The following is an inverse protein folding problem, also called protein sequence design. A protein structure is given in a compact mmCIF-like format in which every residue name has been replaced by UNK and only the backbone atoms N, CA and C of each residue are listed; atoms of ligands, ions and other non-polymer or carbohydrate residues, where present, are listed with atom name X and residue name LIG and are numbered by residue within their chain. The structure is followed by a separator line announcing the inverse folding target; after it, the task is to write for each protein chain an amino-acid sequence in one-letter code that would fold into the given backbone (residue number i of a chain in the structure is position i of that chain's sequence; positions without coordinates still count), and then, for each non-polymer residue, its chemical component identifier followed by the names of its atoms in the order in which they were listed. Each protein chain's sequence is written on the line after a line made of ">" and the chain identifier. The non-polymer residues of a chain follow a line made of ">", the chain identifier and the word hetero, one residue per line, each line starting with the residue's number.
data_IF_294841810770
#
_entry.id   IF_294841810770
#
_cell.length_a   1.000
_cell.length_b   1.000
_cell.length_c   1.000
_cell.angle_alpha   90.00
_cell.angle_beta   90.00
_cell.angle_gamma   90.00
#
_symmetry.space_group_name_H-M   'P 1'
#
loop_
_entity.id
_entity.type
_entity.pdbx_description
1 polymer ?
#
# COMPACT_ATOMS: atom_id res chain seq x y z
N UNK A 1 -1.19 13.41 5.58
CA UNK A 1 -2.57 13.22 4.30
C UNK A 1 -1.85 12.07 3.41
N UNK A 2 -0.88 12.28 2.82
CA UNK A 2 -0.35 11.63 1.63
C UNK A 2 -0.28 9.74 1.68
N UNK A 3 -0.23 9.42 3.09
CA UNK A 3 0.48 7.98 3.65
C UNK A 3 -1.11 7.14 3.69
N UNK A 4 -2.48 7.77 3.83
CA UNK A 4 -3.84 7.35 3.90
C UNK A 4 -3.80 7.06 2.03
N UNK A 5 -4.22 7.86 1.54
CA UNK A 5 -4.61 8.04 -0.07
C UNK A 5 -3.42 6.76 -0.64
N UNK A 6 -2.35 6.86 -0.19
CA UNK A 6 -1.30 5.01 -1.06
C UNK A 6 -2.08 4.09 -0.12
N UNK A 7 -2.36 4.07 0.50
CA UNK A 7 -2.58 2.67 1.39
C UNK A 7 -3.83 2.19 0.70
N UNK A 8 -4.47 3.11 0.72
CA UNK A 8 -6.01 3.59 -0.65
C UNK A 8 -6.25 2.62 -1.94
N UNK A 9 -4.67 3.45 -2.22
CA UNK A 9 -4.52 2.88 -3.57
C UNK A 9 -3.81 1.59 -3.81
N UNK A 10 -2.84 1.15 -2.94
CA UNK A 10 -2.30 -0.41 -2.60
C UNK A 10 -2.90 -1.46 -2.46
N UNK A 11 -3.97 -0.92 -1.35
CA UNK A 11 -4.80 -2.06 -1.26
C UNK A 11 -5.88 -2.06 -2.35
N UNK A 12 -6.39 -1.37 -3.30
CA UNK A 12 -7.09 -1.28 -4.15
C UNK A 12 -7.00 -2.42 -5.62
N UNK A 13 -5.48 -2.63 -5.48
CA UNK A 13 -5.49 -3.07 -6.49
C UNK A 13 -5.92 -4.72 -6.33
N UNK A 14 -5.98 -4.79 -7.55
CA UNK A 14 -6.64 -6.69 -7.17
C UNK A 14 -5.41 -8.02 -7.52
N UNK A 15 -3.89 -7.41 -7.51
CA UNK A 15 -3.08 -8.53 -7.05
C UNK A 15 -2.67 -8.43 -5.61
N UNK A 16 -2.97 -7.47 -4.90
CA UNK A 16 -2.66 -6.97 -3.61
C UNK A 16 -3.62 -8.12 -2.91
N UNK A 17 -5.16 -8.47 -3.30
CA UNK A 17 -6.13 -9.05 -2.50
C UNK A 17 -6.31 -10.51 -3.44
N UNK A 18 -5.30 -10.95 -4.11
CA UNK A 18 -5.64 -11.81 -5.55
C UNK A 18 -6.03 -13.69 -4.42
N UNK A 19 -5.77 -13.44 -3.47
CA UNK A 19 -5.96 -14.94 -2.98
C UNK A 19 -6.87 -14.56 -1.40
N UNK A 20 -7.40 -13.45 -1.31
CA UNK A 20 -8.09 -13.08 -0.11
C UNK A 20 -9.51 -13.30 -0.47
N UNK A 21 -10.37 -14.47 -0.04
CA UNK A 21 -12.02 -14.12 -0.18
C UNK A 21 -12.80 -12.64 -0.51
N UNK A 22 -13.90 -12.40 -1.48
CA UNK A 22 -14.15 -11.61 -2.02
C UNK A 22 -15.16 -10.64 -0.24
N UNK A 23 -15.67 -11.52 0.01
CA UNK A 23 -16.13 -10.66 1.36
C UNK A 23 -15.34 -10.40 2.13
N UNK A 24 -14.40 -10.89 2.32
CA UNK A 24 -13.55 -9.83 3.20
C UNK A 24 -12.37 -9.16 2.79
N UNK A 25 -12.95 -8.62 1.66
CA UNK A 25 -11.95 -7.82 0.77
C UNK A 25 -13.03 -6.48 1.21
N UNK A 26 -14.80 -6.69 0.68
CA UNK A 26 -15.46 -5.90 0.92
C UNK A 26 -15.66 -5.10 2.67
N UNK A 27 -15.06 -6.34 3.34
CA UNK A 27 -15.26 -5.90 4.72
C UNK A 27 -14.28 -4.65 5.06
N UNK A 28 -13.05 -5.27 4.48
CA UNK A 28 -12.04 -4.29 4.47
C UNK A 28 -11.84 -3.39 4.02
N UNK A 29 -12.23 -2.45 2.68
CA UNK A 29 -12.71 -1.83 1.98
C UNK A 29 -13.46 -0.55 2.56
N UNK A 30 -15.03 -1.15 3.23
CA UNK A 30 -15.70 -0.88 3.68
C UNK A 30 -15.62 -0.05 5.07
N UNK A 31 -14.64 -0.85 5.95
CA UNK A 31 -13.62 -0.97 6.69
C UNK A 31 -12.96 1.14 7.14
N UNK A 32 -12.02 0.74 5.82
CA UNK A 32 -11.15 1.64 5.52
C UNK A 32 -11.56 3.13 5.33
N UNK A 33 -12.84 2.93 4.42
CA UNK A 33 -13.74 4.34 4.34
C UNK A 33 -14.35 4.74 5.10
N UNK A 34 -14.42 3.90 6.55
CA UNK A 34 -14.86 4.55 7.76
C UNK A 34 -14.28 5.02 8.55
N UNK A 35 -13.30 4.21 8.97
CA UNK A 35 -12.41 4.82 9.75
C UNK A 35 -11.93 6.20 9.74
N UNK A 36 -11.61 7.11 11.03
CA UNK A 36 -11.10 8.24 10.81
C UNK A 36 -10.15 8.37 10.16
N UNK A 37 -8.84 9.52 10.02
CA UNK A 37 -7.70 10.02 9.40
C UNK A 37 -6.94 9.75 10.45
N UNK A 38 -6.68 9.33 12.13
CA UNK A 38 -5.60 9.12 12.71
C UNK A 38 -4.95 8.02 12.27
N UNK A 39 -3.74 7.87 13.28
CA UNK A 39 -2.33 7.02 13.08
C UNK A 39 -3.15 5.91 12.82
N UNK A 40 -3.08 5.93 14.70
CA UNK A 40 -3.94 4.71 15.48
C UNK A 40 -4.74 3.65 14.27
N UNK A 41 -6.02 4.43 14.43
CA UNK A 41 -6.77 3.80 13.19
C UNK A 41 -6.34 2.68 12.46
N UNK A 42 -5.40 3.89 11.43
CA UNK A 42 -4.79 2.94 10.12
C UNK A 42 -4.10 1.78 10.40
N UNK A 43 -3.41 2.22 11.88
CA UNK A 43 -2.26 1.30 12.02
C UNK A 43 -2.94 -0.18 12.76
N UNK A 44 -4.51 0.13 13.62
CA UNK A 44 -5.09 -1.24 13.91
C UNK A 44 -5.89 -1.82 12.45
N UNK A 45 -6.44 -0.97 11.70
CA UNK A 45 -6.82 -1.69 10.03
C UNK A 45 -5.39 -2.27 9.43
N UNK A 46 -4.44 -1.88 8.90
CA UNK A 46 -3.23 -2.74 8.88
C UNK A 46 -3.51 -4.14 9.19
N UNK A 47 -2.87 -3.74 10.94
CA UNK A 47 -2.58 -5.37 11.66
C UNK A 47 -3.91 -6.21 11.66
N UNK A 48 -5.52 -5.86 11.63
CA UNK A 48 -6.08 -6.43 11.43
C UNK A 48 -6.79 -7.42 9.88
N UNK A 49 -6.08 -6.65 8.46
CA UNK A 49 -6.84 -7.01 7.18
C UNK A 49 -5.34 -7.23 6.37
N UNK A 50 -4.21 -7.11 6.96
CA UNK A 50 -3.13 -7.50 6.45
C UNK A 50 -1.92 -8.17 6.94
N UNK A 51 -1.46 -9.28 6.02
CA UNK A 51 -0.44 -10.36 6.46
C UNK A 51 0.59 -9.39 6.98
N UNK A 52 1.34 -10.37 7.42
CA UNK A 52 2.91 -9.94 8.10
C UNK A 52 3.43 -9.50 6.45
N UNK A 53 3.71 -10.20 5.53
CA UNK A 53 4.47 -10.09 4.30
C UNK A 53 3.85 -8.84 3.26
N UNK A 54 2.64 -8.72 3.58
CA UNK A 54 1.60 -7.54 2.63
C UNK A 54 2.08 -6.64 3.28
N UNK A 55 2.39 -5.89 5.02
CA UNK A 55 2.66 -5.11 5.36
C UNK A 55 4.31 -4.50 5.38
N UNK A 56 5.16 -5.54 5.00
CA UNK A 56 6.51 -5.77 4.75
C UNK A 56 6.61 -4.99 2.95
N UNK A 57 6.16 -5.92 2.25
CA UNK A 57 5.90 -4.85 1.19
C UNK A 57 5.28 -3.32 1.38
N UNK A 58 3.93 -3.14 2.14
CA UNK A 58 3.56 -1.67 2.24
C UNK A 58 4.40 -0.79 2.48
N UNK A 59 5.21 -1.20 3.76
CA UNK A 59 6.31 -0.50 4.10
C UNK A 59 7.80 -0.36 3.40
N UNK A 60 7.92 -1.32 2.74
CA UNK A 60 8.92 -1.23 1.51
C UNK A 60 8.59 0.05 0.77
N UNK A 61 6.99 0.01 -0.08
CA UNK A 61 6.79 0.90 -1.29
C UNK A 61 6.42 2.52 -0.63
N UNK A 62 6.50 2.16 0.90
CA UNK A 62 6.30 3.72 1.54
C UNK A 62 7.64 4.51 1.57
N UNK A 63 9.07 3.44 2.01
CA UNK A 63 9.91 3.76 2.43
C UNK A 63 10.44 4.34 0.56
N UNK A 64 10.13 3.88 -0.56
CA UNK A 64 10.59 4.06 -1.83
C UNK A 64 9.46 5.31 -2.34
N UNK A 65 8.63 5.47 -2.20
CA UNK A 65 7.65 6.43 -2.43
C UNK A 65 8.13 8.20 -2.15
N UNK A 66 8.74 7.39 -0.18
CA UNK A 66 9.60 8.68 0.37
C UNK A 66 11.18 9.54 -0.31
N UNK A 67 11.18 8.15 -1.07
CA UNK A 67 13.06 8.43 -1.76
C UNK A 67 12.60 9.24 -3.10
N UNK A 68 11.62 8.59 -3.68
CA UNK A 68 11.60 9.50 -4.99
C UNK A 68 11.24 10.97 -4.42
N UNK A 69 10.26 11.22 -3.28
CA UNK A 69 9.83 12.54 -3.09
C UNK A 69 11.18 12.85 -2.67
N UNK A 70 12.06 12.58 -2.87
CA UNK A 70 13.41 13.40 -2.48
C UNK A 70 14.10 13.42 -3.97
N UNK A 71 13.68 13.09 -4.96
CA UNK A 71 14.25 13.35 -6.58
C UNK A 71 15.20 12.25 -6.37
N UNK A 72 15.27 10.99 -6.06
CA UNK A 72 16.19 9.88 -5.82
C UNK A 72 15.59 8.64 -6.47
N UNK A 73 16.17 8.71 -8.06
CA UNK A 73 15.81 7.87 -8.88
C UNK A 73 15.23 7.83 -10.64
N UNK A 74 16.17 8.39 -11.24
CA UNK A 74 16.14 8.49 -12.10
C UNK A 74 16.51 7.30 -12.95
N UNK A 75 14.96 6.69 -13.98
CA UNK A 75 15.69 5.16 -14.49
C UNK A 75 16.09 5.89 -15.53
N UNK A 76 17.86 5.16 -15.93
CA UNK A 76 17.80 5.06 -17.36
C UNK A 76 18.04 3.68 -18.08
N UNK A 77 17.36 4.12 -19.34
CA UNK A 77 17.21 2.62 -20.07
C UNK A 77 18.70 2.41 -20.82
N UNK A 78 19.48 1.45 -20.65
CA UNK A 78 20.73 1.26 -21.14
C UNK A 78 20.26 0.63 -22.65
N UNK A 79 20.18 0.66 -23.98
CA UNK A 79 19.93 0.12 -25.16
C UNK A 79 20.86 -0.92 -25.20
N UNK A 80 20.77 -2.32 -25.24
CA UNK A 80 21.43 -3.29 -24.97
C UNK A 80 21.78 -3.60 -26.82
N UNK A 81 22.60 -2.67 -27.69
CA UNK A 81 23.24 -2.66 -28.64
C UNK A 81 24.54 -3.03 -28.61
N UNK A 82 24.81 -4.21 -28.33
CA UNK A 82 26.42 -4.63 -28.26
C UNK A 82 26.24 -5.54 -29.57
#
# INVERSE_FOLDING_TARGET
>A
QATAIYLLRAASRPAFWRDVPFDKKLEAVDSLNSIGRSPSELTEWINKYLTAEQINKLGTSIRQRRRRGYGVGKSITISDKA
#
